data_IF_018024576182
#
_entry.id   IF_018024576182
#
_cell.length_a   1.000
_cell.length_b   1.000
_cell.length_c   1.000
_cell.angle_alpha   90.00
_cell.angle_beta   90.00
_cell.angle_gamma   90.00
#
_symmetry.space_group_name_H-M   'P 1'
#
loop_
_entity.id
_entity.type
_entity.pdbx_description
1 polymer ?
#
# COMPACT_ATOMS: atom_id res chain seq x y z
N UNK A 1 5.97 -9.12 46.35
CA UNK A 1 5.00 -9.17 44.94
C UNK A 1 4.84 -8.58 43.96
N UNK A 2 5.49 -7.16 44.58
CA UNK A 2 5.74 -5.69 43.29
C UNK A 2 6.77 -5.96 42.62
N UNK A 3 8.05 -7.22 43.39
CA UNK A 3 9.18 -7.16 42.20
C UNK A 3 9.12 -8.58 40.82
N UNK A 4 7.68 -9.34 40.83
CA UNK A 4 7.57 -10.50 40.89
C UNK A 4 6.69 -9.83 39.03
N UNK A 5 5.68 -8.24 39.63
CA UNK A 5 5.08 -7.89 38.70
C UNK A 5 5.63 -6.98 38.06
N UNK A 6 6.76 -6.69 38.21
CA UNK A 6 7.56 -5.53 37.29
C UNK A 6 8.47 -7.05 36.65
N UNK A 7 8.70 -7.76 36.62
CA UNK A 7 9.59 -8.33 36.03
C UNK A 7 8.94 -9.24 35.04
N UNK A 8 7.22 -9.50 35.12
CA UNK A 8 6.38 -10.43 34.02
C UNK A 8 6.04 -9.13 32.83
N UNK A 9 5.85 -7.71 33.56
CA UNK A 9 5.75 -6.90 32.44
C UNK A 9 6.72 -6.56 31.95
N UNK A 10 7.49 -6.34 32.35
CA UNK A 10 9.07 -6.31 31.29
C UNK A 10 9.31 -7.38 30.54
N UNK A 11 8.94 -8.85 30.72
CA UNK A 11 9.14 -10.08 29.67
C UNK A 11 8.09 -9.72 28.68
N UNK A 12 6.40 -9.39 29.28
CA UNK A 12 5.41 -9.07 28.25
C UNK A 12 5.39 -8.06 27.42
N UNK A 13 6.51 -6.78 27.63
CA UNK A 13 7.12 -5.81 26.77
C UNK A 13 8.04 -6.27 25.80
N UNK A 14 9.05 -7.04 26.34
CA UNK A 14 10.15 -8.06 25.36
C UNK A 14 9.65 -7.69 24.57
N UNK A 15 8.55 -9.48 24.61
CA UNK A 15 8.21 -10.40 23.53
C UNK A 15 7.46 -9.69 22.57
N UNK A 16 6.32 -8.36 23.20
CA UNK A 16 5.50 -7.56 22.00
C UNK A 16 6.04 -7.02 21.14
N UNK A 17 7.44 -6.41 22.00
CA UNK A 17 8.30 -5.37 20.91
C UNK A 17 9.37 -5.95 20.14
N UNK A 18 9.46 -7.51 20.59
CA UNK A 18 10.53 -8.96 19.55
C UNK A 18 9.57 -8.83 18.34
N UNK A 19 8.77 -9.24 18.98
CA UNK A 19 7.27 -9.81 17.63
C UNK A 19 7.07 -8.81 16.74
N UNK A 20 6.70 -7.24 17.60
CA UNK A 20 5.84 -6.39 16.74
C UNK A 20 7.46 -6.09 15.63
N UNK A 21 8.57 -5.62 16.26
CA UNK A 21 9.84 -5.46 15.62
C UNK A 21 9.86 -6.44 14.19
N UNK A 22 9.88 -7.84 14.14
CA UNK A 22 9.60 -8.73 13.03
C UNK A 22 8.64 -8.69 12.41
N UNK A 23 7.42 -8.17 12.91
CA UNK A 23 5.94 -8.49 11.71
C UNK A 23 6.05 -7.48 11.10
N UNK A 24 6.53 -6.12 11.73
CA UNK A 24 5.99 -4.63 11.35
C UNK A 24 7.11 -4.14 10.33
N UNK A 25 8.66 -4.21 11.02
CA UNK A 25 9.96 -3.96 10.67
C UNK A 25 10.19 -4.12 8.89
N UNK A 26 11.33 -4.86 8.76
CA UNK A 26 12.03 -5.04 7.86
C UNK A 26 11.50 -6.03 6.80
N UNK A 27 10.68 -7.22 7.49
CA UNK A 27 9.96 -8.01 6.32
C UNK A 27 8.43 -7.24 5.67
N UNK A 28 7.99 -6.99 6.64
CA UNK A 28 6.88 -6.11 5.76
C UNK A 28 7.11 -5.20 4.91
N UNK A 29 7.99 -4.14 4.91
CA UNK A 29 8.76 -3.65 3.86
C UNK A 29 9.02 -4.55 2.59
N UNK A 30 9.81 -5.51 3.08
CA UNK A 30 10.47 -6.46 2.26
C UNK A 30 9.39 -6.61 1.13
N UNK A 31 8.36 -7.62 1.90
CA UNK A 31 7.08 -7.70 1.49
C UNK A 31 6.30 -6.86 0.45
N UNK A 32 6.04 -5.90 0.85
CA UNK A 32 5.28 -4.38 -0.25
C UNK A 32 6.22 -3.95 -1.14
N UNK A 33 7.93 -4.10 -0.84
CA UNK A 33 8.47 -3.36 -2.02
C UNK A 33 8.61 -4.35 -2.76
N UNK A 34 8.55 -5.69 -2.70
CA UNK A 34 9.16 -7.21 -3.29
C UNK A 34 7.92 -6.81 -4.13
N UNK A 35 6.60 -7.28 -3.57
CA UNK A 35 5.32 -7.43 -4.30
C UNK A 35 5.17 -6.08 -5.33
N UNK A 36 5.27 -5.02 -4.81
CA UNK A 36 5.72 -3.48 -5.76
C UNK A 36 6.65 -3.78 -7.11
N UNK A 37 7.26 -4.16 -6.75
CA UNK A 37 8.70 -4.44 -7.89
C UNK A 37 8.17 -5.57 -8.77
N UNK A 38 8.13 -6.81 -8.05
CA UNK A 38 7.12 -7.86 -8.99
C UNK A 38 6.16 -7.48 -10.11
N UNK A 39 5.32 -6.78 -9.16
CA UNK A 39 4.38 -6.35 -10.58
C UNK A 39 4.54 -5.14 -11.53
N UNK A 40 5.01 -4.55 -10.99
CA UNK A 40 6.07 -3.64 -11.96
C UNK A 40 6.93 -4.00 -12.79
N UNK A 41 7.77 -5.09 -12.60
CA UNK A 41 8.34 -5.87 -13.70
C UNK A 41 7.01 -7.06 -14.43
N UNK A 42 6.19 -7.43 -14.44
CA UNK A 42 5.37 -8.50 -14.55
C UNK A 42 4.01 -7.31 -15.42
N UNK A 43 4.56 -6.18 -15.52
CA UNK A 43 3.34 -5.36 -16.12
C UNK A 43 4.35 -4.64 -16.87
N UNK A 44 5.67 -4.73 -17.32
CA UNK A 44 6.50 -4.22 -18.25
C UNK A 44 6.64 -2.71 -18.03
N UNK A 45 6.73 -2.48 -16.78
CA UNK A 45 6.95 -1.16 -16.11
C UNK A 45 5.33 0.12 -17.31
N UNK A 46 4.42 -0.49 -16.71
CA UNK A 46 3.27 -0.32 -17.34
C UNK A 46 3.12 1.59 -16.63
N UNK A 47 3.31 1.21 -15.64
CA UNK A 47 3.40 3.10 -14.60
C UNK A 47 4.35 3.98 -15.79
N UNK A 48 5.35 3.68 -16.30
CA UNK A 48 6.16 4.61 -16.70
C UNK A 48 5.17 4.94 -18.22
N UNK A 49 5.19 3.82 -19.20
CA UNK A 49 5.02 3.57 -20.17
C UNK A 49 3.62 3.90 -20.54
N UNK A 50 2.47 4.17 -19.52
CA UNK A 50 0.84 4.49 -19.42
C UNK A 50 0.37 5.57 -18.71
N UNK A 51 1.37 6.49 -17.79
CA UNK A 51 0.91 7.36 -17.09
C UNK A 51 0.40 8.78 -18.06
N UNK A 52 0.79 8.75 -19.01
CA UNK A 52 0.38 10.32 -19.87
C UNK A 52 -0.98 9.67 -20.64
N UNK A 53 -1.01 8.56 -20.62
CA UNK A 53 -2.70 8.27 -21.62
C UNK A 53 -3.84 7.97 -20.16
N UNK A 54 -2.97 6.86 -19.12
CA UNK A 54 -4.22 7.31 -17.83
C UNK A 54 -4.29 8.77 -17.44
N UNK A 55 -3.56 9.71 -17.05
CA UNK A 55 -3.80 10.78 -17.17
C UNK A 55 -4.78 11.58 -18.31
N UNK A 56 -4.61 11.31 -19.52
CA UNK A 56 -5.55 11.95 -21.24
C UNK A 56 -6.58 11.17 -20.65
N UNK A 57 -7.22 10.07 -20.05
CA UNK A 57 -8.15 9.17 -19.72
C UNK A 57 -8.60 9.89 -18.39
N UNK A 58 -7.63 10.21 -17.57
CA UNK A 58 -8.89 10.41 -15.96
C UNK A 58 -9.48 12.06 -16.12
N UNK A 59 -8.38 12.75 -17.19
CA UNK A 59 -8.63 13.99 -17.28
C UNK A 59 -9.99 14.04 -18.69
N UNK A 60 -11.12 13.25 -18.43
CA UNK A 60 -11.94 13.21 -19.39
C UNK A 60 -12.30 13.81 -20.60
N UNK A 61 -10.75 13.34 -21.47
CA UNK A 61 -10.42 14.04 -22.68
C UNK A 61 -11.17 12.86 -23.94
N UNK A 62 -11.50 11.45 -23.08
CA UNK A 62 -12.16 10.29 -23.59
C UNK A 62 -13.31 9.98 -23.36
N UNK A 63 -13.89 10.63 -22.30
CA UNK A 63 -15.58 10.80 -21.93
C UNK A 63 -16.01 10.84 -23.15
N UNK A 64 -17.07 10.07 -23.47
CA UNK A 64 -17.99 9.96 -24.31
C UNK A 64 -19.36 10.00 -23.29
N UNK A 65 -20.48 11.05 -24.13
CA UNK A 65 -21.44 11.29 -23.46
C UNK A 65 -22.91 10.77 -23.42
N UNK A 66 -22.48 8.91 -23.28
CA UNK A 66 -23.54 7.42 -23.20
C UNK A 66 -23.04 6.70 -22.08
N UNK A 67 -21.46 6.60 -21.79
CA UNK A 67 -20.94 6.09 -20.96
C UNK A 67 -21.96 5.58 -20.04
N UNK A 68 -22.04 4.78 -19.07
CA UNK A 68 -22.66 4.51 -17.98
C UNK A 68 -21.97 4.79 -16.79
N UNK A 69 -22.19 5.74 -16.05
CA UNK A 69 -21.16 6.37 -15.38
C UNK A 69 -22.04 7.60 -14.39
N UNK A 70 -22.57 7.60 -12.99
CA UNK A 70 -23.35 8.95 -12.32
C UNK A 70 -22.16 9.82 -12.04
N UNK A 71 -20.67 10.00 -12.21
CA UNK A 71 -19.61 11.02 -12.04
C UNK A 71 -18.84 10.80 -12.98
N UNK A 72 -17.56 11.65 -13.18
CA UNK A 72 -16.80 11.66 -14.54
C UNK A 72 -15.70 11.01 -14.13
N UNK A 73 -15.28 10.44 -15.12
CA UNK A 73 -13.85 9.90 -14.29
C UNK A 73 -12.64 10.50 -13.18
N UNK A 74 -12.87 12.48 -13.67
CA UNK A 74 -12.04 13.00 -13.11
C UNK A 74 -12.76 12.83 -11.27
N UNK A 75 -14.00 13.02 -10.99
CA UNK A 75 -14.37 12.99 -9.84
C UNK A 75 -14.26 11.62 -9.50
N UNK A 76 -14.24 10.44 -9.77
CA UNK A 76 -13.91 9.31 -9.08
C UNK A 76 -12.40 9.54 -8.73
N UNK A 77 -11.55 10.23 -9.10
CA UNK A 77 -9.98 10.33 -8.50
C UNK A 77 -10.11 11.59 -6.94
N UNK A 78 -11.46 12.32 -6.84
CA UNK A 78 -11.11 13.40 -5.76
C UNK A 78 -11.52 12.83 -4.61
#
# INVERSE_FOLDING_TARGET
MEHLMEDIIAQLTLITGTVSGYAWGIPSIVLLVGTGLYLTWRMRFVQFRHFGHATALVSGRYDKSGDPGEVTHFQALS
#
